data_IF_958928003913
#
_entry.id   IF_958928003913
#
_cell.length_a   1.000
_cell.length_b   1.000
_cell.length_c   1.000
_cell.angle_alpha   90.00
_cell.angle_beta   90.00
_cell.angle_gamma   90.00
#
_symmetry.space_group_name_H-M   'P 1'
#
loop_
_entity.id
_entity.type
_entity.pdbx_description
1 polymer ?
#
# COMPACT_ATOMS: atom_id res chain seq x y z
N UNK A 1 -11.78 -7.87 -58.00
CA UNK A 1 -12.53 -6.32 -57.36
C UNK A 1 -11.85 -6.41 -55.94
N UNK A 2 -10.50 -5.91 -55.94
CA UNK A 2 -9.85 -5.50 -54.80
C UNK A 2 -10.53 -4.26 -53.69
N UNK A 3 -11.07 -4.63 -52.78
CA UNK A 3 -11.18 -4.15 -52.07
C UNK A 3 -10.26 -2.98 -50.97
N UNK A 4 -10.22 -1.91 -51.51
CA UNK A 4 -9.41 -0.33 -50.94
C UNK A 4 -9.73 -0.63 -49.70
N UNK A 5 -8.96 -0.96 -48.16
CA UNK A 5 -9.32 -1.10 -47.63
C UNK A 5 -9.31 0.62 -47.19
N UNK A 6 -10.26 1.45 -46.27
CA UNK A 6 -9.76 2.93 -45.96
C UNK A 6 -9.38 2.89 -44.94
N UNK A 7 -8.35 4.04 -45.72
CA UNK A 7 -6.91 4.57 -44.62
C UNK A 7 -7.16 4.54 -43.33
N UNK A 8 -8.60 4.69 -42.92
CA UNK A 8 -9.27 4.74 -41.37
C UNK A 8 -9.60 3.17 -41.41
N UNK A 9 -9.47 2.40 -42.54
CA UNK A 9 -10.04 1.39 -41.48
C UNK A 9 -8.58 0.05 -41.51
N UNK A 10 -7.52 0.80 -42.44
CA UNK A 10 -6.13 0.03 -42.01
C UNK A 10 -5.30 0.72 -40.91
N UNK A 11 -6.03 1.89 -40.37
CA UNK A 11 -5.63 2.47 -39.13
C UNK A 11 -5.87 2.04 -37.48
N UNK A 12 -7.24 1.67 -37.65
CA UNK A 12 -7.89 0.89 -36.36
C UNK A 12 -7.36 -0.23 -36.42
N UNK A 13 -7.12 -0.81 -37.89
CA UNK A 13 -6.45 -2.46 -37.70
C UNK A 13 -5.36 -2.74 -37.13
N UNK A 14 -4.37 -1.87 -37.55
CA UNK A 14 -2.94 -1.77 -37.07
C UNK A 14 -3.11 -0.78 -35.51
N UNK A 15 -3.68 -0.52 -35.30
CA UNK A 15 -4.69 0.17 -33.84
C UNK A 15 -4.56 -0.86 -32.69
N UNK A 16 -5.57 -1.92 -33.60
CA UNK A 16 -6.38 -2.82 -32.49
C UNK A 16 -5.24 -3.99 -32.38
N UNK A 17 -3.88 -4.10 -33.60
CA UNK A 17 -3.31 -4.89 -33.34
C UNK A 17 -2.06 -4.62 -32.40
N UNK A 18 -1.60 -3.41 -32.34
CA UNK A 18 -0.79 -3.01 -31.09
C UNK A 18 -1.86 -3.25 -29.94
N UNK A 19 -2.89 -2.58 -29.86
CA UNK A 19 -3.40 -2.69 -28.24
C UNK A 19 -4.01 -4.22 -27.68
N UNK A 20 -3.63 -4.87 -28.52
CA UNK A 20 -4.04 -6.43 -28.47
C UNK A 20 -2.76 -7.04 -28.19
N UNK A 21 -1.95 -7.05 -28.85
CA UNK A 21 -0.13 -7.65 -28.90
C UNK A 21 0.33 -6.87 -27.45
N UNK A 22 0.05 -5.85 -26.97
CA UNK A 22 0.29 -4.91 -25.61
C UNK A 22 -0.37 -5.40 -24.32
N UNK A 23 -1.89 -5.96 -24.54
CA UNK A 23 -2.52 -6.76 -23.60
C UNK A 23 -1.66 -7.87 -23.54
N UNK A 24 -1.61 -8.77 -24.45
CA UNK A 24 -0.98 -9.76 -24.08
C UNK A 24 -0.19 -10.27 -23.41
N UNK A 25 0.98 -9.12 -23.95
CA UNK A 25 2.42 -9.31 -23.45
C UNK A 25 2.59 -8.56 -22.18
N UNK A 26 2.11 -7.11 -22.26
CA UNK A 26 2.18 -6.45 -20.86
C UNK A 26 0.78 -6.45 -19.41
N UNK A 27 -0.25 -6.63 -20.26
CA UNK A 27 -1.58 -6.93 -19.64
C UNK A 27 -2.10 -5.08 -18.94
N UNK A 28 -2.81 -5.44 -18.11
CA UNK A 28 -3.56 -3.75 -17.81
C UNK A 28 -2.35 -4.07 -16.34
N UNK A 29 -2.44 -2.43 -16.00
CA UNK A 29 -1.62 -2.75 -15.04
C UNK A 29 -2.56 -2.57 -13.49
N UNK A 30 -2.42 -3.76 -12.95
CA UNK A 30 -3.39 -3.71 -11.83
C UNK A 30 -3.29 -2.85 -10.39
N UNK A 31 -4.05 -2.07 -10.00
CA UNK A 31 -4.13 -0.80 -9.26
C UNK A 31 -4.03 -2.11 -7.77
N UNK A 32 -3.59 -1.99 -6.98
CA UNK A 32 -3.79 -3.03 -6.00
C UNK A 32 -5.09 -1.50 -5.02
N UNK A 33 -6.06 -2.18 -4.54
CA UNK A 33 -7.07 -1.50 -4.11
C UNK A 33 -6.15 -1.61 -2.51
N UNK A 34 -6.30 0.07 -1.92
CA UNK A 34 -6.11 0.11 -0.51
C UNK A 34 -6.75 -1.07 0.44
N UNK A 35 -5.93 -1.18 1.09
CA UNK A 35 -7.16 -2.21 2.09
C UNK A 35 -7.75 -1.97 3.13
N UNK A 36 -7.69 -0.11 3.45
CA UNK A 36 -8.47 -0.02 4.19
C UNK A 36 -9.62 1.04 3.32
N UNK A 37 -9.95 0.92 2.10
CA UNK A 37 -11.01 1.30 1.45
C UNK A 37 -11.96 0.63 1.41
N UNK A 38 -12.93 0.63 1.49
CA UNK A 38 -14.26 0.30 1.60
C UNK A 38 -14.87 0.21 0.21
N UNK A 39 -15.28 -1.27 -0.87
CA UNK A 39 -15.84 -1.00 -2.00
C UNK A 39 -16.85 0.04 -2.36
N UNK A 40 -17.46 0.25 -1.53
CA UNK A 40 -18.41 1.58 -1.61
C UNK A 40 -17.81 3.15 -1.90
N UNK A 41 -16.12 3.08 -1.33
CA UNK A 41 -15.91 3.94 -1.68
C UNK A 41 -15.31 4.06 -3.06
N UNK A 42 -14.71 3.17 -3.68
CA UNK A 42 -14.50 2.35 -4.82
C UNK A 42 -15.56 3.02 -5.81
N UNK A 43 -16.86 2.41 -5.81
CA UNK A 43 -17.78 2.86 -6.55
C UNK A 43 -17.57 4.06 -6.42
N UNK A 44 -17.51 5.31 -5.82
CA UNK A 44 -17.91 6.61 -5.68
C UNK A 44 -16.74 6.87 -6.57
N UNK A 45 -15.21 6.59 -6.19
CA UNK A 45 -14.29 6.79 -7.12
C UNK A 45 -14.62 6.53 -9.00
N UNK A 46 -15.05 5.71 -9.35
CA UNK A 46 -15.50 5.51 -10.16
C UNK A 46 -16.28 6.34 -10.85
N UNK A 47 -17.35 6.53 -10.62
CA UNK A 47 -18.28 7.48 -10.28
C UNK A 47 -17.84 8.79 -10.73
N UNK A 48 -16.84 9.46 -9.88
CA UNK A 48 -15.99 10.56 -9.89
C UNK A 48 -15.04 10.69 -11.57
N UNK A 49 -14.49 9.75 -12.10
CA UNK A 49 -13.58 8.85 -13.09
C UNK A 49 -15.01 9.21 -14.06
N UNK A 50 -16.08 8.81 -14.01
CA UNK A 50 -16.96 8.83 -15.62
C UNK A 50 -17.16 10.26 -15.28
N UNK A 51 -17.39 11.44 -14.51
CA UNK A 51 -17.91 12.62 -14.46
C UNK A 51 -16.85 13.83 -15.01
N UNK A 52 -15.30 13.15 -14.83
CA UNK A 52 -13.91 13.74 -14.79
C UNK A 52 -14.02 13.27 -17.17
N UNK A 53 -14.08 12.36 -17.42
CA UNK A 53 -14.83 12.52 -18.50
C UNK A 53 -15.35 13.09 -19.95
N UNK A 54 -16.48 13.43 -18.42
CA UNK A 54 -17.71 14.08 -19.20
C UNK A 54 -17.23 15.58 -19.35
N UNK A 55 -16.37 16.27 -18.26
CA UNK A 55 -15.60 17.80 -18.39
C UNK A 55 -14.63 17.54 -19.54
N UNK A 56 -13.44 16.48 -19.71
CA UNK A 56 -12.82 16.41 -21.07
C UNK A 56 -13.41 16.71 -22.27
N UNK A 57 -14.58 15.50 -22.48
CA UNK A 57 -15.43 15.54 -23.50
C UNK A 57 -16.28 17.22 -23.85
N UNK A 58 -16.58 18.25 -22.86
CA UNK A 58 -16.96 19.17 -22.93
C UNK A 58 -16.90 20.38 -23.71
N UNK A 59 -17.67 20.94 -24.81
CA UNK A 59 -17.30 21.65 -25.81
C UNK A 59 -17.87 22.76 -25.60
N UNK A 60 -18.73 23.33 -24.79
CA UNK A 60 -19.43 24.44 -24.93
C UNK A 60 -19.31 24.94 -23.48
N UNK A 61 -19.26 26.37 -23.58
CA UNK A 61 -19.06 27.16 -21.91
C UNK A 61 -20.12 26.25 -20.92
N UNK A 62 -21.10 26.17 -21.71
CA UNK A 62 -22.60 26.08 -20.43
C UNK A 62 -22.44 24.37 -19.97
N UNK A 63 -21.57 23.66 -20.95
CA UNK A 63 -21.59 22.33 -20.56
C UNK A 63 -20.53 22.27 -19.73
N UNK A 64 -19.30 23.02 -19.75
CA UNK A 64 -18.21 22.89 -18.97
C UNK A 64 -18.36 23.09 -17.92
N UNK A 65 -18.76 24.24 -17.35
CA UNK A 65 -19.77 24.60 -16.22
C UNK A 65 -20.27 23.26 -15.55
N UNK A 66 -21.45 22.69 -16.48
CA UNK A 66 -22.23 21.77 -15.52
C UNK A 66 -21.16 20.40 -15.14
N UNK A 67 -20.56 20.13 -16.04
CA UNK A 67 -19.66 19.00 -15.96
C UNK A 67 -18.81 19.04 -14.74
N UNK A 68 -18.21 20.22 -14.74
CA UNK A 68 -17.19 21.33 -13.84
C UNK A 68 -18.15 21.04 -12.20
N UNK A 69 -19.16 21.44 -12.32
CA UNK A 69 -20.31 21.28 -10.96
C UNK A 69 -20.31 19.32 -10.47
N UNK A 70 -20.72 18.91 -11.40
CA UNK A 70 -20.36 17.52 -11.00
C UNK A 70 -19.78 16.56 -10.59
N UNK A 71 -18.83 17.21 -11.24
CA UNK A 71 -17.15 16.88 -10.79
C UNK A 71 -16.86 17.05 -9.59
N UNK A 72 -17.08 18.41 -9.06
CA UNK A 72 -16.95 18.82 -8.11
C UNK A 72 -17.68 18.23 -6.58
N UNK A 73 -18.81 17.97 -7.13
CA UNK A 73 -19.53 17.52 -6.28
C UNK A 73 -18.97 15.73 -5.75
N UNK A 74 -19.13 14.93 -6.83
CA UNK A 74 -18.57 13.64 -6.96
C UNK A 74 -17.06 13.55 -5.90
N UNK A 75 -16.48 14.81 -6.42
CA UNK A 75 -14.94 14.61 -5.79
C UNK A 75 -15.22 14.88 -4.28
N UNK A 76 -16.06 15.71 -3.71
CA UNK A 76 -16.43 15.74 -2.19
C UNK A 76 -17.01 14.72 -1.66
N UNK A 77 -17.72 14.08 -2.25
CA UNK A 77 -18.16 12.42 -1.71
C UNK A 77 -16.89 11.31 -1.66
N UNK A 78 -16.13 11.16 -2.82
CA UNK A 78 -15.28 10.35 -2.27
C UNK A 78 -14.27 10.99 -1.36
N UNK A 79 -13.68 12.18 -1.32
CA UNK A 79 -13.01 12.92 -0.28
C UNK A 79 -13.53 12.57 1.11
N UNK A 80 -15.10 12.82 1.64
CA UNK A 80 -15.72 12.74 2.17
C UNK A 80 -15.45 10.71 2.71
N UNK A 81 -15.88 10.22 2.01
CA UNK A 81 -15.73 8.74 2.18
C UNK A 81 -14.58 7.90 2.38
N UNK A 82 -12.93 8.61 1.82
CA UNK A 82 -12.17 8.28 1.89
C UNK A 82 -11.47 8.55 3.58
N UNK A 83 -12.10 9.98 4.33
CA UNK A 83 -11.78 9.96 5.36
C UNK A 83 -12.31 9.22 6.48
N UNK A 84 -13.72 8.61 5.99
CA UNK A 84 -14.43 8.04 6.59
C UNK A 84 -13.97 6.90 7.10
N UNK A 85 -13.68 5.89 5.74
CA UNK A 85 -12.94 4.75 5.79
C UNK A 85 -11.63 4.37 6.42
N UNK A 86 -10.98 5.77 6.04
CA UNK A 86 -9.86 5.58 7.08
C UNK A 86 -9.51 5.81 8.34
N UNK A 87 -10.63 6.52 8.75
CA UNK A 87 -10.97 6.70 10.59
C UNK A 87 -11.65 5.54 10.84
N UNK A 88 -12.33 4.74 10.18
CA UNK A 88 -12.81 3.64 10.65
C UNK A 88 -11.65 2.25 10.71
N UNK A 89 -10.58 2.02 9.47
CA UNK A 89 -9.46 1.19 9.94
C UNK A 89 -8.76 1.44 10.59
N UNK A 90 -8.63 2.86 11.11
CA UNK A 90 -7.39 3.36 12.40
C UNK A 90 -8.20 2.58 13.38
N UNK A 91 -9.18 3.17 13.59
CA UNK A 91 -10.16 2.46 14.99
C UNK A 91 -9.86 1.26 15.53
N UNK A 92 -10.51 0.17 14.11
CA UNK A 92 -10.75 -1.06 14.05
C UNK A 92 -9.09 -1.16 14.48
N UNK A 93 -7.81 -1.13 13.85
CA UNK A 93 -6.37 -1.07 14.13
C UNK A 93 -6.25 -0.75 15.55
N UNK A 94 -6.34 -0.26 16.39
CA UNK A 94 -6.72 0.57 17.55
C UNK A 94 -7.34 -0.69 18.34
N UNK A 95 -8.37 -1.06 18.15
CA UNK A 95 -9.67 -1.94 18.72
C UNK A 95 -8.57 -3.25 18.78
N UNK A 96 -7.91 -3.70 17.90
CA UNK A 96 -7.02 -5.11 17.85
C UNK A 96 -5.63 -5.19 18.62
N UNK A 97 -5.45 -3.61 18.52
CA UNK A 97 -4.01 -3.28 19.45
C UNK A 97 -4.69 -3.85 21.06
N UNK A 98 -5.71 -3.38 21.89
CA UNK A 98 -6.15 -3.31 22.88
C UNK A 98 -6.43 -4.89 23.09
N UNK A 99 -7.50 -5.44 22.14
CA UNK A 99 -7.69 -6.93 22.20
C UNK A 99 -5.91 -8.01 22.64
N UNK A 100 -5.41 -7.66 21.84
CA UNK A 100 -3.58 -8.33 21.81
C UNK A 100 -3.05 -7.82 23.34
N UNK A 101 -3.12 -7.07 23.16
CA UNK A 101 -2.95 -6.22 25.13
C UNK A 101 -3.71 -6.88 25.79
N UNK A 102 -4.75 -7.02 26.19
CA UNK A 102 -5.67 -7.99 27.14
C UNK A 102 -5.04 -9.55 27.08
N UNK A 103 -5.05 -10.00 25.60
CA UNK A 103 -4.73 -10.97 26.16
C UNK A 103 -3.01 -11.41 26.21
N UNK A 104 -2.59 -10.38 26.00
CA UNK A 104 -0.66 -10.70 26.18
C UNK A 104 0.13 -11.26 24.77
N UNK A 105 -0.96 -11.12 24.28
CA UNK A 105 0.02 -11.21 22.26
C UNK A 105 0.68 -10.10 21.87
N UNK A 106 1.96 -9.76 22.54
CA UNK A 106 2.86 -9.12 22.31
C UNK A 106 3.74 -8.85 21.05
N UNK A 107 3.16 -10.17 19.96
CA UNK A 107 3.59 -10.02 18.87
C UNK A 107 3.00 -9.10 17.85
N UNK A 108 1.25 -9.30 18.08
CA UNK A 108 0.07 -8.92 17.42
C UNK A 108 0.09 -6.94 17.64
N UNK A 109 0.25 -6.88 19.13
CA UNK A 109 0.39 -5.88 19.84
C UNK A 109 1.21 -4.73 19.09
N UNK A 110 2.40 -5.04 18.72
CA UNK A 110 3.64 -4.24 18.29
C UNK A 110 3.52 -4.32 16.63
N UNK A 111 3.31 -5.60 16.15
CA UNK A 111 2.38 -5.29 14.47
C UNK A 111 1.49 -4.05 14.69
N UNK A 112 0.42 -4.44 14.92
CA UNK A 112 -0.33 -3.51 15.27
C UNK A 112 -0.02 -1.78 15.00
N UNK A 113 0.74 -1.62 16.24
CA UNK A 113 1.42 -0.37 16.99
C UNK A 113 2.54 0.14 15.57
N UNK A 114 2.79 -0.56 15.14
CA UNK A 114 3.78 -0.36 13.60
C UNK A 114 2.54 0.20 12.79
N UNK A 115 2.08 -0.67 12.44
CA UNK A 115 1.27 -0.52 11.28
C UNK A 115 0.60 1.18 11.92
N UNK A 116 -0.12 1.33 12.80
CA UNK A 116 -0.55 2.20 13.40
C UNK A 116 0.89 3.91 13.19
N UNK A 117 1.78 3.37 13.82
CA UNK A 117 2.70 4.77 13.93
C UNK A 117 3.08 5.29 12.24
N UNK A 118 3.19 4.65 11.12
CA UNK A 118 3.51 3.99 9.77
C UNK A 118 4.90 4.91 9.56
N UNK A 119 5.86 4.36 10.54
CA UNK A 119 7.11 4.22 10.93
C UNK A 119 7.69 2.69 9.89
N UNK A 120 8.01 2.68 8.97
CA UNK A 120 8.99 2.20 7.98
C UNK A 120 10.42 2.53 8.33
N UNK A 121 10.64 1.69 9.60
CA UNK A 121 11.74 2.07 10.38
C UNK A 121 12.23 0.51 9.36
N UNK A 122 12.99 0.81 8.40
CA UNK A 122 14.16 -0.16 7.47
C UNK A 122 15.39 -0.08 8.08
N UNK A 123 15.48 0.22 9.46
CA UNK A 123 16.93 -0.22 9.76
C UNK A 123 17.03 -1.59 9.65
N UNK A 124 17.48 -2.50 8.62
CA UNK A 124 18.66 -3.51 8.67
C UNK A 124 19.91 -2.86 9.03
N UNK A 125 20.12 -2.31 10.64
CA UNK A 125 21.68 -2.40 10.98
C UNK A 125 22.13 -3.62 10.64
N UNK A 126 23.14 -3.62 9.74
CA UNK A 126 24.13 -4.59 9.82
C UNK A 126 24.68 -5.03 10.94
N UNK A 127 24.52 -6.73 11.02
CA UNK A 127 25.17 -7.09 12.33
C UNK A 127 26.49 -7.06 12.41
N UNK A 128 26.55 -6.65 13.85
CA UNK A 128 28.52 -6.24 13.79
C UNK A 128 29.25 -7.56 15.13
N UNK A 129 29.99 -7.77 14.53
CA UNK A 129 30.55 -8.50 16.11
C UNK A 129 31.16 -8.11 16.86
N UNK A 130 31.76 -8.28 18.03
CA UNK A 130 31.89 -8.10 19.62
C UNK A 130 32.76 -7.27 19.64
N UNK A 131 33.73 -6.39 18.18
CA UNK A 131 34.64 -5.42 17.74
C UNK A 131 34.25 -4.35 17.47
N UNK A 132 32.92 -4.42 17.02
CA UNK A 132 31.95 -3.54 16.01
C UNK A 132 32.23 -3.38 14.47
N UNK A 133 32.84 -4.24 13.85
CA UNK A 133 32.99 -4.76 12.66
C UNK A 133 31.82 -5.45 12.19
N UNK A 134 31.34 -5.05 10.79
CA UNK A 134 29.91 -5.69 9.87
C UNK A 134 30.30 -7.03 9.67
N UNK A 135 29.38 -7.69 9.97
CA UNK A 135 29.56 -9.29 9.68
C UNK A 135 28.69 -9.70 8.16
N UNK A 136 29.47 -9.85 7.11
CA UNK A 136 28.66 -10.24 6.02
C UNK A 136 27.82 -11.24 5.56
N UNK A 137 28.91 -12.87 6.65
CA UNK A 137 28.13 -13.75 6.08
C UNK A 137 27.30 -14.25 7.24
N UNK A 138 26.68 -15.34 6.62
CA UNK A 138 25.21 -16.33 7.81
C UNK A 138 25.92 -16.83 8.76
N UNK A 139 26.52 -17.41 8.63
CA UNK A 139 26.89 -18.37 9.29
C UNK A 139 28.30 -17.69 10.76
N UNK A 140 28.47 -16.95 10.45
CA UNK A 140 29.30 -15.83 10.88
C UNK A 140 28.28 -14.75 12.39
N UNK A 141 27.43 -14.38 11.24
CA UNK A 141 26.25 -13.76 11.80
C UNK A 141 25.39 -14.62 12.95
N UNK A 142 24.98 -15.86 12.86
CA UNK A 142 24.45 -16.92 13.14
C UNK A 142 24.95 -17.20 14.74
N UNK A 143 26.51 -17.40 14.93
CA UNK A 143 27.31 -17.82 15.66
C UNK A 143 27.25 -16.35 16.60
N UNK A 144 27.32 -15.01 16.37
CA UNK A 144 26.91 -13.73 16.73
C UNK A 144 26.01 -13.53 17.80
N UNK A 145 24.51 -14.16 16.94
CA UNK A 145 23.47 -14.32 17.33
C UNK A 145 23.40 -15.49 18.78
N UNK A 146 23.91 -16.42 18.55
CA UNK A 146 24.10 -17.41 19.32
C UNK A 146 25.41 -16.92 20.25
N UNK A 147 26.07 -15.70 20.38
CA UNK A 147 27.23 -15.77 20.98
C UNK A 147 26.33 -14.66 22.36
N UNK A 148 25.62 -14.04 21.60
CA UNK A 148 24.38 -12.56 22.57
C UNK A 148 23.64 -13.10 23.19
N UNK A 149 22.60 -14.26 22.53
CA UNK A 149 21.88 -14.74 23.40
C UNK A 149 22.29 -15.56 24.87
N UNK A 150 23.19 -16.05 24.53
CA UNK A 150 24.27 -17.11 25.62
C UNK A 150 24.30 -15.64 26.60
N UNK A 151 25.05 -14.74 26.49
CA UNK A 151 25.79 -13.87 27.41
C UNK A 151 24.62 -13.20 28.11
N UNK A 152 23.39 -12.60 27.07
CA UNK A 152 22.16 -12.02 28.20
C UNK A 152 21.18 -12.60 28.80
N UNK A 153 20.97 -13.81 28.40
CA UNK A 153 20.13 -15.24 29.16
C UNK A 153 20.50 -15.61 29.78
N UNK A 154 22.20 -16.32 30.11
CA UNK A 154 22.22 -16.69 31.52
C UNK A 154 23.36 -16.26 32.06
N UNK A 155 22.99 -14.93 32.69
CA UNK A 155 23.50 -14.26 33.69
C UNK A 155 23.85 -15.43 34.85
N UNK A 156 24.93 -14.93 35.64
CA UNK A 156 25.22 -15.85 36.55
C UNK A 156 24.60 -15.10 37.91
N UNK A 157 24.27 -15.72 38.78
CA UNK A 157 23.54 -15.55 40.31
C UNK A 157 24.03 -14.26 41.10
N UNK A 158 23.66 -13.02 41.67
CA UNK A 158 24.22 -11.85 41.96
C UNK A 158 24.79 -12.45 43.18
N UNK A 159 26.21 -11.85 43.20
CA UNK A 159 27.06 -11.88 44.45
C UNK A 159 26.75 -11.26 45.57
N UNK A 160 25.85 -11.76 46.23
CA UNK A 160 25.15 -11.28 47.62
C UNK A 160 26.81 -11.02 48.69
N UNK A 161 26.98 -9.85 48.17
CA UNK A 161 28.38 -9.38 49.55
C UNK A 161 27.29 -9.30 51.25
N UNK A 162 27.37 -10.80 51.71
CA UNK A 162 27.27 -10.47 53.23
C UNK A 162 28.10 -10.28 53.81
N UNK A 163 28.04 -9.35 54.59
CA UNK A 163 28.61 -7.98 55.18
C UNK A 163 28.66 -9.23 56.90
#
# INVERSE_FOLDING_TARGET
>A
MGLFNDINDTWEQAKNVILETCEETLGYMQYKRKNWMSDDTWVKVEERRKAKEKVLNATTRQQKRQTQDLYREKDKEVKKNCKQDKRDYVEQLAQEAEIACSIGDIKSLYNTTRQLSGRRSNSNAPVKDKNGNVITKIEEQLKRWKEHFKEVLNRPPQQTHIT
#
